data_IF_384027931006
#
_entry.id   IF_384027931006
#
_cell.length_a   1.000
_cell.length_b   1.000
_cell.length_c   1.000
_cell.angle_alpha   90.00
_cell.angle_beta   90.00
_cell.angle_gamma   90.00
#
_symmetry.space_group_name_H-M   'P 1'
#
loop_
_entity.id
_entity.type
_entity.pdbx_description
1 polymer ?
#
# COMPACT_ATOMS: atom_id res chain seq x y z
N UNK A 1 10.04 29.75 12.12
CA UNK A 1 10.44 28.56 11.84
C UNK A 1 9.07 27.97 10.81
N UNK A 2 9.73 27.01 10.02
CA UNK A 2 8.96 26.23 9.34
C UNK A 2 7.84 25.70 9.55
N UNK A 3 6.97 26.38 8.67
CA UNK A 3 5.13 25.90 9.19
C UNK A 3 5.31 24.43 9.16
N UNK A 4 4.41 24.27 10.20
CA UNK A 4 4.16 22.36 10.59
C UNK A 4 3.40 21.86 9.86
N UNK A 5 3.89 20.87 9.01
CA UNK A 5 2.73 19.89 8.04
C UNK A 5 2.70 18.96 8.80
N UNK A 6 1.50 18.24 8.81
CA UNK A 6 0.85 17.64 9.53
C UNK A 6 0.15 16.03 8.57
N UNK A 7 0.97 14.90 8.51
CA UNK A 7 1.09 14.05 7.70
C UNK A 7 0.16 12.63 8.48
N UNK A 8 -0.48 11.82 7.43
CA UNK A 8 -1.01 10.34 7.68
C UNK A 8 -0.26 9.14 7.33
N UNK A 9 -0.46 8.10 6.85
CA UNK A 9 -0.68 7.22 6.45
C UNK A 9 -1.20 7.03 5.27
N UNK A 10 -1.37 7.15 3.69
CA UNK A 10 -2.71 6.99 3.42
C UNK A 10 -2.45 5.79 2.43
N UNK A 11 -1.91 5.39 1.73
CA UNK A 11 -1.81 4.25 0.68
C UNK A 11 -0.48 3.68 0.06
N UNK A 12 -0.13 3.02 -0.25
CA UNK A 12 0.66 2.07 -0.50
C UNK A 12 0.47 1.82 -2.46
N UNK A 13 1.12 2.07 -3.42
CA UNK A 13 0.98 1.57 -4.59
C UNK A 13 2.08 -0.02 -5.51
N UNK A 14 1.30 -1.06 -5.74
CA UNK A 14 2.07 -2.19 -5.48
C UNK A 14 2.28 -1.79 -7.44
N UNK A 15 3.28 -2.33 -7.93
CA UNK A 15 2.80 -2.51 -9.42
C UNK A 15 3.50 -3.98 -9.69
N UNK A 16 2.56 -4.68 -10.01
CA UNK A 16 2.67 -6.47 -10.10
C UNK A 16 2.71 -6.87 -12.03
N UNK A 17 2.99 -7.91 -12.04
CA UNK A 17 3.10 -8.67 -13.33
C UNK A 17 1.52 -8.65 -13.87
N UNK A 18 0.34 -9.20 -13.29
CA UNK A 18 -0.56 -9.67 -13.77
C UNK A 18 -1.41 -9.22 -12.79
N UNK A 19 -2.69 -8.89 -13.06
CA UNK A 19 -3.98 -9.38 -12.12
C UNK A 19 -5.12 -9.77 -13.51
N UNK A 20 -5.86 -10.68 -11.83
CA UNK A 20 -6.88 -11.51 -12.62
C UNK A 20 -7.89 -10.59 -12.85
N UNK A 21 -9.18 -10.87 -14.04
CA UNK A 21 -10.60 -10.03 -13.55
C UNK A 21 -11.16 -9.46 -12.39
N UNK A 22 -11.65 -8.68 -12.02
CA UNK A 22 -12.50 -8.47 -10.56
C UNK A 22 -13.12 -9.74 -9.98
N UNK A 23 -13.92 -10.36 -11.39
CA UNK A 23 -15.06 -11.52 -11.06
C UNK A 23 -14.36 -12.08 -10.36
N UNK A 24 -12.87 -13.07 -10.60
CA UNK A 24 -12.26 -14.06 -9.93
C UNK A 24 -12.05 -14.10 -8.40
N UNK A 25 -11.58 -12.72 -8.49
CA UNK A 25 -11.10 -12.35 -7.03
C UNK A 25 -12.58 -11.67 -6.07
N UNK A 26 -13.79 -11.46 -6.90
CA UNK A 26 -15.13 -11.50 -5.75
C UNK A 26 -15.59 -13.11 -5.94
N UNK A 27 -15.39 -13.57 -6.64
CA UNK A 27 -15.76 -15.35 -6.38
C UNK A 27 -14.70 -15.91 -5.48
N UNK A 28 -13.83 -15.60 -5.20
CA UNK A 28 -12.95 -16.30 -4.00
C UNK A 28 -13.56 -15.47 -2.34
N UNK A 29 -13.54 -14.22 -2.59
CA UNK A 29 -14.19 -13.39 -1.49
C UNK A 29 -15.36 -13.98 -1.40
N UNK A 30 -16.75 -14.18 -2.23
CA UNK A 30 -17.68 -14.68 -1.98
C UNK A 30 -17.66 -16.82 -1.33
N UNK A 31 -16.51 -16.96 -1.75
CA UNK A 31 -16.43 -18.66 -0.83
C UNK A 31 -16.14 -18.35 0.46
N UNK A 32 -14.54 -17.41 0.31
CA UNK A 32 -14.27 -17.05 1.99
C UNK A 32 -15.45 -16.69 2.71
N UNK A 33 -16.25 -15.81 2.40
CA UNK A 33 -17.30 -15.51 3.56
C UNK A 33 -18.26 -16.70 3.55
N UNK A 34 -18.62 -17.60 2.24
CA UNK A 34 -19.30 -19.11 3.19
C UNK A 34 -19.02 -19.85 3.87
N UNK A 35 -17.49 -19.61 3.54
CA UNK A 35 -16.82 -21.02 4.67
C UNK A 35 -16.56 -20.19 5.90
N UNK A 36 -16.36 -18.70 6.30
CA UNK A 36 -16.78 -18.14 7.53
C UNK A 36 -18.42 -18.36 7.99
N UNK A 37 -19.18 -18.24 7.34
CA UNK A 37 -21.00 -18.11 7.51
C UNK A 37 -20.71 -19.84 7.93
N UNK A 38 -19.95 -21.09 7.96
CA UNK A 38 -20.54 -21.74 8.34
C UNK A 38 -19.70 -22.50 9.58
N UNK A 39 -18.50 -21.74 9.86
CA UNK A 39 -18.07 -21.53 11.22
C UNK A 39 -16.49 -21.09 11.55
N UNK A 40 -16.16 -21.18 12.50
CA UNK A 40 -14.66 -20.65 12.36
C UNK A 40 -13.49 -21.93 12.55
N UNK A 41 -13.07 -21.71 10.80
CA UNK A 41 -12.19 -23.07 11.09
C UNK A 41 -10.61 -22.31 11.02
N UNK A 42 -10.80 -21.21 11.38
CA UNK A 42 -9.43 -20.32 11.05
C UNK A 42 -8.54 -20.36 12.82
N UNK A 43 -7.74 -21.08 12.58
CA UNK A 43 -6.81 -20.71 14.11
C UNK A 43 -6.54 -19.48 14.69
N UNK A 44 -6.55 -18.31 13.29
CA UNK A 44 -6.05 -17.18 13.63
C UNK A 44 -7.07 -16.09 14.30
N UNK A 45 -8.86 -15.80 13.46
CA UNK A 45 -9.94 -15.58 14.17
C UNK A 45 -9.69 -15.53 15.90
N UNK A 46 -9.13 -14.60 15.83
CA UNK A 46 -9.32 -14.66 17.93
C UNK A 46 -7.64 -13.97 18.39
N UNK A 47 -6.35 -13.41 17.67
CA UNK A 47 -5.34 -13.39 18.50
C UNK A 47 -4.62 -14.70 18.83
N UNK A 48 -5.08 -16.06 18.30
CA UNK A 48 -3.94 -16.95 18.80
C UNK A 48 -2.74 -17.29 18.06
N UNK A 49 -1.83 -16.53 17.99
CA UNK A 49 -0.32 -16.54 17.62
C UNK A 49 0.45 -17.48 18.34
N UNK A 50 0.03 -17.96 19.06
CA UNK A 50 0.79 -19.03 20.16
C UNK A 50 0.40 -20.10 19.86
N UNK A 51 -0.41 -20.90 18.86
CA UNK A 51 -0.61 -22.65 19.32
C UNK A 51 0.35 -22.99 18.48
N UNK A 52 0.65 -24.29 19.10
CA UNK A 52 2.23 -25.08 18.36
C UNK A 52 1.51 -25.57 16.93
N UNK A 53 2.49 -25.88 16.35
CA UNK A 53 1.78 -26.26 15.16
C UNK A 53 1.13 -27.13 14.61
N UNK A 54 0.69 -28.04 15.56
CA UNK A 54 -0.79 -29.07 15.65
C UNK A 54 -1.92 -28.31 15.97
N UNK A 55 -1.85 -27.52 16.89
CA UNK A 55 -3.40 -27.20 17.59
C UNK A 55 -3.94 -26.76 16.76
N UNK A 56 -5.64 -27.27 17.29
CA UNK A 56 -6.68 -27.54 16.45
C UNK A 56 -6.16 -27.83 14.90
N UNK A 57 -5.53 -29.07 14.26
CA UNK A 57 -5.92 -29.55 13.15
C UNK A 57 -6.75 -29.91 12.98
N UNK A 58 -7.92 -30.73 13.81
CA UNK A 58 -9.45 -30.86 13.59
C UNK A 58 -10.37 -30.16 13.18
N UNK A 59 -9.74 -28.80 13.58
CA UNK A 59 -10.66 -27.60 12.85
C UNK A 59 -10.40 -27.48 11.67
N UNK A 60 -8.85 -26.82 10.91
CA UNK A 60 -8.40 -27.49 9.98
C UNK A 60 -8.88 -27.88 8.89
N UNK A 61 -9.18 -29.38 9.63
CA UNK A 61 -9.51 -30.60 8.74
C UNK A 61 -11.20 -30.31 8.15
N UNK A 62 -11.86 -29.98 9.47
CA UNK A 62 -12.89 -29.89 9.35
C UNK A 62 -13.13 -28.72 7.97
N UNK A 63 -12.18 -27.61 8.28
CA UNK A 63 -12.02 -26.26 7.50
C UNK A 63 -11.99 -26.79 6.06
N UNK A 64 -11.13 -27.61 5.67
CA UNK A 64 -10.83 -27.75 4.59
C UNK A 64 -12.27 -28.89 3.90
N UNK A 65 -12.20 -30.15 5.09
CA UNK A 65 -13.70 -30.30 4.38
C UNK A 65 -14.95 -29.81 3.74
N UNK A 66 -15.48 -28.20 4.58
CA UNK A 66 -16.19 -27.47 4.32
C UNK A 66 -15.82 -26.73 2.99
N UNK A 67 -14.20 -26.26 2.74
CA UNK A 67 -13.99 -25.87 1.59
C UNK A 67 -14.01 -26.73 0.38
N UNK A 68 -14.14 -27.68 0.41
CA UNK A 68 -14.24 -28.88 -0.58
C UNK A 68 -15.57 -28.64 -1.11
N UNK A 69 -16.49 -28.70 -0.01
CA UNK A 69 -18.22 -28.67 -0.44
C UNK A 69 -18.30 -26.91 -1.28
N UNK A 70 -18.05 -25.99 -0.39
CA UNK A 70 -17.89 -24.96 -1.52
C UNK A 70 -17.29 -25.00 -2.61
N UNK A 71 -16.02 -25.48 -3.31
CA UNK A 71 -15.52 -25.49 -3.97
C UNK A 71 -16.45 -26.35 -5.28
N UNK A 72 -16.69 -27.57 -4.90
CA UNK A 72 -17.34 -28.49 -5.86
C UNK A 72 -18.95 -28.60 -5.82
N UNK A 73 -19.32 -27.12 -5.28
CA UNK A 73 -20.93 -26.73 -5.49
C UNK A 73 -20.55 -25.79 -6.65
N UNK A 74 -19.83 -25.22 -7.21
CA UNK A 74 -19.20 -24.30 -8.10
C UNK A 74 -18.58 -24.84 -9.09
N UNK A 75 -18.89 -24.95 -10.34
CA UNK A 75 -18.69 -25.27 -11.50
C UNK A 75 -17.36 -25.04 -11.93
N UNK A 76 -16.45 -26.08 -12.67
CA UNK A 76 -14.65 -26.51 -12.67
C UNK A 76 -14.18 -25.11 -13.50
N UNK A 77 -13.43 -24.07 -12.99
CA UNK A 77 -12.37 -23.02 -13.38
C UNK A 77 -10.93 -24.53 -12.66
N UNK A 78 -10.22 -24.86 -13.67
CA UNK A 78 -8.97 -25.07 -13.16
C UNK A 78 -8.44 -23.86 -12.79
N UNK A 79 -7.48 -24.36 -11.43
CA UNK A 79 -6.38 -23.49 -10.41
C UNK A 79 -4.93 -24.10 -11.80
N UNK A 80 -5.00 -22.96 -12.15
CA UNK A 80 -3.64 -22.43 -13.07
C UNK A 80 -2.66 -22.23 -11.78
N UNK A 81 -1.25 -22.84 -12.22
CA UNK A 81 -0.33 -22.35 -11.32
C UNK A 81 -0.19 -21.54 -10.45
N UNK A 82 0.24 -21.49 -9.46
CA UNK A 82 0.94 -20.71 -8.26
C UNK A 82 1.75 -19.48 -8.52
N UNK A 83 1.53 -18.67 -9.77
CA UNK A 83 1.95 -17.52 -9.94
C UNK A 83 1.76 -16.59 -8.57
N UNK A 84 2.44 -16.34 -7.78
CA UNK A 84 2.16 -15.39 -6.23
C UNK A 84 1.53 -14.04 -6.99
N UNK A 85 0.02 -14.42 -7.02
CA UNK A 85 -0.88 -13.17 -6.77
C UNK A 85 -1.14 -12.69 -5.40
N UNK A 86 -0.36 -11.43 -5.24
CA UNK A 86 -0.53 -10.74 -4.02
C UNK A 86 -1.72 -10.49 -3.70
N UNK A 87 -2.82 -10.39 -4.91
CA UNK A 87 -4.01 -9.94 -4.22
C UNK A 87 -5.18 -11.52 -3.68
N UNK A 88 -4.97 -12.56 -4.49
CA UNK A 88 -5.27 -13.53 -3.84
C UNK A 88 -4.70 -13.96 -2.36
N UNK A 89 -3.38 -13.70 -2.29
CA UNK A 89 -2.54 -13.61 -0.74
C UNK A 89 -3.42 -12.46 0.32
N UNK A 90 -3.35 -11.73 0.12
CA UNK A 90 -4.54 -10.32 1.04
C UNK A 90 -5.55 -11.25 0.83
N UNK A 91 -6.35 -11.41 -0.08
CA UNK A 91 -7.87 -12.23 0.78
C UNK A 91 -7.93 -12.97 1.25
N UNK A 92 -6.79 -14.08 0.60
CA UNK A 92 -6.98 -15.46 1.50
C UNK A 92 -6.05 -15.15 3.27
N UNK A 93 -4.78 -14.65 2.73
CA UNK A 93 -4.14 -14.69 4.28
C UNK A 93 -4.64 -13.21 5.42
N UNK A 94 -5.31 -12.00 5.34
CA UNK A 94 -5.60 -11.42 5.95
C UNK A 94 -6.86 -10.96 5.98
N UNK A 95 -7.59 -11.51 4.87
CA UNK A 95 -8.88 -11.48 4.77
C UNK A 95 -9.34 -9.83 4.24
N UNK A 96 -8.58 -9.12 3.74
CA UNK A 96 -8.74 -8.31 3.23
C UNK A 96 -9.82 -8.25 1.81
N UNK A 97 -10.41 -7.16 1.27
CA UNK A 97 -11.42 -7.42 0.19
C UNK A 97 -11.00 -5.98 -0.49
N UNK A 98 -11.33 -6.34 -2.01
CA UNK A 98 -11.13 -5.55 -3.54
C UNK A 98 -12.20 -4.53 -3.34
N UNK A 99 -11.86 -3.10 -2.91
CA UNK A 99 -13.10 -2.26 -2.79
C UNK A 99 -13.53 -1.51 -3.50
N UNK A 100 -12.22 -1.30 -4.76
CA UNK A 100 -12.64 -0.56 -5.65
C UNK A 100 -11.82 -0.77 -7.03
N UNK A 101 -12.11 -0.43 -8.36
CA UNK A 101 -11.17 -0.86 -9.81
C UNK A 101 -11.42 0.18 -10.25
N UNK A 102 -10.02 0.11 -10.67
CA UNK A 102 -9.78 1.45 -12.28
C UNK A 102 -9.66 0.45 -13.51
N UNK A 103 -10.12 0.79 -14.34
CA UNK A 103 -9.42 0.13 -15.56
C UNK A 103 -9.88 0.82 -16.61
N UNK A 104 -8.62 1.53 -17.18
CA UNK A 104 -8.70 2.31 -18.46
C UNK A 104 -7.16 2.45 -18.88
N UNK A 105 -6.69 3.66 -19.92
CA UNK A 105 -5.54 4.09 -20.42
C UNK A 105 -4.48 2.96 -20.70
N UNK A 106 -4.87 1.34 -20.64
CA UNK A 106 -4.67 0.12 -20.65
C UNK A 106 -3.67 -0.28 -19.31
N UNK A 107 -4.51 0.41 -18.11
CA UNK A 107 -4.19 -0.67 -16.98
C UNK A 107 -4.88 -0.83 -16.32
N UNK A 108 -4.75 -1.88 -15.14
CA UNK A 108 -5.82 -2.71 -14.18
C UNK A 108 -5.17 -1.79 -12.52
N UNK A 109 -6.06 -1.64 -12.19
CA UNK A 109 -5.42 -1.26 -10.53
C UNK A 109 -6.47 -1.55 -9.49
N UNK A 110 -6.19 -2.24 -8.89
CA UNK A 110 -7.61 -2.98 -7.93
C UNK A 110 -7.23 -2.16 -6.60
N UNK A 111 -7.85 -1.42 -5.79
CA UNK A 111 -7.85 -0.98 -4.37
C UNK A 111 -7.92 -2.62 -3.16
N UNK A 112 -6.90 -2.33 -2.80
CA UNK A 112 -7.40 -4.12 -1.82
C UNK A 112 -7.16 -2.92 -0.42
N UNK A 113 -8.44 -3.32 0.52
CA UNK A 113 -8.27 -2.58 1.84
C UNK A 113 -8.56 -3.83 3.13
N UNK A 114 -7.78 -3.24 4.23
CA UNK A 114 -8.16 -3.68 5.58
C UNK A 114 -9.68 -3.50 6.08
N UNK A 115 -10.49 -4.08 6.95
CA UNK A 115 -11.71 -4.18 7.09
C UNK A 115 -12.11 -2.57 7.81
N UNK A 116 -11.35 -2.29 8.11
CA UNK A 116 -11.47 -0.72 9.22
C UNK A 116 -10.92 0.17 7.92
N UNK A 117 -11.88 1.19 7.32
CA UNK A 117 -11.46 2.59 6.38
C UNK A 117 -10.79 2.98 6.77
N UNK A 118 -10.22 2.91 7.74
CA UNK A 118 -9.18 4.44 8.45
C UNK A 118 -7.39 2.81 8.11
N UNK A 119 -7.91 2.06 7.72
CA UNK A 119 -6.66 0.97 7.61
C UNK A 119 -5.75 1.11 6.16
N UNK A 120 -4.90 -0.12 6.32
CA UNK A 120 -4.20 -0.13 5.16
C UNK A 120 -5.30 -0.19 3.88
N UNK A 121 -4.70 0.92 2.87
CA UNK A 121 -4.93 0.40 1.78
C UNK A 121 -4.05 0.42 0.55
N UNK A 122 -4.03 -0.61 0.14
CA UNK A 122 -3.40 -1.19 -1.05
C UNK A 122 -3.89 -0.39 -2.68
N UNK A 123 -3.29 -0.47 -3.60
CA UNK A 123 -3.17 -0.25 -4.70
C UNK A 123 -2.41 -1.10 -5.80
N UNK A 124 -2.84 -2.16 -6.21
CA UNK A 124 -2.41 -3.64 -7.35
C UNK A 124 -2.63 -3.01 -8.44
N UNK A 125 -1.60 -2.33 -9.07
CA UNK A 125 -1.56 -2.00 -10.72
C UNK A 125 -0.64 -2.98 -11.49
N UNK A 126 -1.28 -3.45 -12.30
CA UNK A 126 -0.61 -4.14 -13.98
C UNK A 126 -0.92 -3.16 -15.00
N UNK A 127 -0.37 -3.72 -16.00
CA UNK A 127 -0.60 -3.15 -17.35
C UNK A 127 -1.67 -4.75 -17.88
N UNK A 128 -2.91 -3.80 -18.03
CA UNK A 128 -3.79 -5.01 -19.05
C UNK A 128 -3.01 -6.12 -20.35
N UNK A 129 -3.35 -6.97 -20.44
CA UNK A 129 -2.57 -7.36 -21.68
C UNK A 129 -3.79 -7.04 -22.82
N UNK A 130 -2.81 -6.24 -23.77
CA UNK A 130 -3.24 -5.68 -25.10
C UNK A 130 -4.99 -6.28 -25.62
N UNK A 131 -5.35 -5.04 -25.20
CA UNK A 131 -6.81 -5.17 -25.60
C UNK A 131 -5.94 -4.03 -27.28
N UNK A 132 -6.25 -4.76 -28.19
CA UNK A 132 -5.52 -4.23 -29.67
C UNK A 132 -5.78 -2.81 -29.56
N UNK A 133 -6.41 -1.94 -29.07
CA UNK A 133 -6.81 -0.36 -29.33
C UNK A 133 -5.28 0.55 -29.20
N UNK A 134 -5.01 1.20 -30.48
CA UNK A 134 -4.31 2.02 -30.53
C UNK A 134 -3.99 3.26 -29.47
N UNK A 135 -3.33 3.41 -28.76
CA UNK A 135 -3.11 3.92 -27.45
C UNK A 135 -3.15 5.37 -28.36
N UNK A 136 -4.20 5.87 -27.99
CA UNK A 136 -5.05 7.07 -27.70
C UNK A 136 -3.66 7.94 -27.26
N UNK A 137 -2.93 9.10 -28.03
CA UNK A 137 -1.94 9.88 -27.61
C UNK A 137 -2.41 11.19 -26.63
N UNK A 138 -3.52 10.81 -26.50
CA UNK A 138 -3.95 12.08 -25.34
C UNK A 138 -3.35 11.45 -23.73
N UNK A 139 -3.02 12.57 -23.29
CA UNK A 139 -3.07 12.47 -21.70
C UNK A 139 -4.11 11.51 -21.25
N UNK A 140 -3.10 10.61 -20.12
CA UNK A 140 -3.91 10.30 -19.40
C UNK A 140 -4.56 10.67 -18.57
N UNK A 141 -6.01 10.60 -18.42
CA UNK A 141 -6.67 11.67 -17.11
C UNK A 141 -6.98 11.27 -15.54
N UNK A 142 -5.86 9.91 -15.43
CA UNK A 142 -5.07 10.18 -14.49
C UNK A 142 -4.08 9.22 -14.18
N UNK A 143 -3.12 10.30 -14.44
CA UNK A 143 -0.96 10.04 -14.66
C UNK A 143 -1.21 8.71 -13.45
N UNK A 144 -1.34 8.64 -12.43
CA UNK A 144 -1.24 7.70 -11.23
C UNK A 144 -1.41 6.39 -12.22
N UNK A 145 -2.52 5.87 -12.63
CA UNK A 145 -2.42 4.67 -12.97
C UNK A 145 -2.00 4.60 -14.74
N UNK A 146 -1.12 5.80 -15.12
CA UNK A 146 -0.67 5.72 -16.66
C UNK A 146 0.43 4.42 -16.99
N UNK A 147 0.11 3.53 -18.31
CA UNK A 147 1.25 2.44 -18.44
C UNK A 147 2.75 3.29 -18.44
N UNK A 148 2.79 4.17 -18.51
CA UNK A 148 3.87 4.77 -18.53
C UNK A 148 4.95 4.39 -17.33
N UNK A 149 3.94 5.23 -16.28
CA UNK A 149 4.21 4.64 -14.80
C UNK A 149 4.71 3.28 -14.72
N UNK A 150 3.93 2.32 -14.66
CA UNK A 150 3.89 0.73 -14.44
C UNK A 150 5.22 0.39 -15.31
N UNK A 151 5.21 0.68 -16.62
CA UNK A 151 6.66 0.59 -17.17
C UNK A 151 8.06 0.99 -16.20
N UNK A 152 7.81 2.58 -16.26
CA UNK A 152 9.21 2.88 -15.69
C UNK A 152 9.50 2.51 -13.99
N UNK A 153 8.19 1.92 -12.93
CA UNK A 153 8.51 0.71 -12.13
C UNK A 153 9.01 -0.30 -12.50
N UNK A 154 8.64 -0.93 -13.44
CA UNK A 154 9.45 -2.34 -14.28
C UNK A 154 10.74 -2.28 -14.42
N UNK A 155 10.77 -1.16 -15.04
CA UNK A 155 12.14 -0.59 -15.64
C UNK A 155 13.28 -0.92 -14.89
N UNK A 156 13.00 0.17 -13.80
CA UNK A 156 14.01 0.58 -12.25
C UNK A 156 13.98 -0.14 -11.37
N UNK A 157 13.17 -1.72 -11.62
CA UNK A 157 13.06 -2.89 -10.73
C UNK A 157 13.58 -3.72 -11.10
N UNK A 158 13.93 -3.89 -12.33
CA UNK A 158 14.86 -5.19 -13.28
C UNK A 158 13.35 -6.15 -13.68
N UNK A 159 12.58 -5.82 -14.27
CA UNK A 159 11.55 -6.31 -14.38
C UNK A 159 10.80 -6.70 -12.92
N UNK A 160 10.79 -6.94 -11.70
CA UNK A 160 10.25 -7.24 -11.09
C UNK A 160 9.20 -6.70 -9.94
N UNK A 161 8.34 -7.44 -9.73
CA UNK A 161 6.85 -6.65 -8.54
C UNK A 161 7.46 -5.45 -7.89
N UNK A 162 6.92 -4.57 -7.24
CA UNK A 162 7.34 -3.63 -6.61
C UNK A 162 6.55 -2.99 -5.61
N UNK A 163 7.11 -2.44 -4.77
CA UNK A 163 5.99 -1.29 -4.09
C UNK A 163 6.51 0.30 -4.39
N UNK A 164 6.13 0.40 -5.36
CA UNK A 164 6.68 1.82 -5.94
C UNK A 164 6.03 3.23 -5.43
N UNK A 165 4.84 3.35 -5.01
CA UNK A 165 4.81 4.49 -4.58
C UNK A 165 4.52 4.68 -2.67
N UNK A 166 4.50 5.23 -2.30
CA UNK A 166 4.81 5.34 -0.42
C UNK A 166 3.82 6.76 -0.68
N UNK A 167 2.49 6.86 -0.10
CA UNK A 167 1.16 8.27 -0.31
C UNK A 167 0.68 7.92 1.04
N UNK A 168 1.19 10.01 1.30
CA UNK A 168 1.09 10.32 2.60
C UNK A 168 -0.29 11.31 1.93
N UNK A 169 -1.18 11.66 3.01
CA UNK A 169 -2.21 12.03 2.82
C UNK A 169 -1.76 13.59 3.81
N UNK A 170 -1.74 14.73 3.47
CA UNK A 170 -1.55 16.08 3.91
C UNK A 170 -2.49 16.60 4.04
N UNK A 171 -2.72 17.14 5.61
CA UNK A 171 -4.45 17.53 6.26
C UNK A 171 -4.28 18.84 5.63
N UNK A 172 -3.53 19.78 5.14
CA UNK A 172 -3.27 21.20 4.60
C UNK A 172 -1.76 21.60 4.25
N UNK A 173 -1.45 22.15 3.53
CA UNK A 173 0.03 22.59 3.11
C UNK A 173 0.48 22.09 1.83
N UNK A 174 0.01 21.26 1.26
CA UNK A 174 0.74 20.72 -0.15
C UNK A 174 1.62 21.59 -1.16
N UNK A 175 0.66 22.78 -1.39
CA UNK A 175 1.59 24.28 -1.20
C UNK A 175 3.40 24.35 -0.73
N UNK A 176 3.53 23.86 0.44
CA UNK A 176 4.21 24.68 0.82
C UNK A 176 5.59 23.56 0.62
N UNK A 177 4.72 22.16 0.33
CA UNK A 177 5.70 20.75 0.16
C UNK A 177 6.49 21.33 -1.62
N UNK A 178 5.53 21.25 -2.08
CA UNK A 178 5.65 22.04 -3.72
C UNK A 178 7.22 22.77 -3.27
N UNK A 179 6.60 23.94 -3.15
CA UNK A 179 7.76 25.45 -2.76
C UNK A 179 9.38 24.66 -1.96
N UNK A 180 9.30 23.41 -1.16
CA UNK A 180 10.31 23.26 -0.54
C UNK A 180 10.68 22.29 -1.48
N UNK A 181 10.20 21.58 -2.50
CA UNK A 181 10.71 20.56 -3.24
C UNK A 181 11.48 21.76 -4.69
N UNK A 182 10.65 22.52 -4.42
CA UNK A 182 11.58 23.29 -5.80
C UNK A 182 12.68 23.73 -5.33
N UNK A 183 12.71 24.50 -4.17
CA UNK A 183 13.94 25.18 -3.50
C UNK A 183 15.48 24.39 -3.17
N UNK A 184 14.91 23.42 -3.12
CA UNK A 184 15.85 22.52 -2.40
C UNK A 184 16.05 21.04 -3.05
N UNK A 185 15.11 20.58 -3.61
CA UNK A 185 15.45 19.11 -4.52
C UNK A 185 14.47 19.19 -5.84
N UNK A 186 14.88 20.19 -6.87
CA UNK A 186 13.92 20.58 -7.80
C UNK A 186 14.32 19.24 -8.69
N UNK A 187 15.25 18.20 -8.25
CA UNK A 187 15.68 17.34 -9.66
C UNK A 187 14.79 15.99 -8.88
N UNK A 188 14.01 15.93 -7.85
CA UNK A 188 13.14 14.75 -7.63
C UNK A 188 11.80 15.41 -7.71
N UNK A 189 11.35 16.70 -8.62
CA UNK A 189 10.13 17.03 -8.82
C UNK A 189 9.82 16.18 -10.10
N UNK A 190 8.79 15.34 -10.25
CA UNK A 190 8.03 14.60 -11.30
C UNK A 190 7.42 16.06 -12.08
N UNK A 191 6.17 16.41 -11.28
CA UNK A 191 5.09 17.44 -11.31
C UNK A 191 5.61 18.99 -11.28
N UNK A 192 5.81 19.98 -11.76
CA UNK A 192 5.28 21.39 -11.47
C UNK A 192 4.67 21.88 -10.21
N UNK A 193 3.99 21.37 -10.06
CA UNK A 193 2.02 21.35 -9.24
C UNK A 193 1.35 20.64 -9.27
N UNK A 194 0.42 20.25 -8.12
CA UNK A 194 -0.36 19.30 -7.57
C UNK A 194 -1.66 19.18 -8.88
N UNK A 195 -1.73 17.92 -9.36
CA UNK A 195 -3.12 18.02 -9.80
C UNK A 195 -4.32 18.19 -9.49
N UNK A 196 -5.21 17.90 -9.63
CA UNK A 196 -6.44 18.28 -8.68
C UNK A 196 -7.82 18.09 -9.71
N UNK A 197 -8.23 16.69 -8.84
CA UNK A 197 -9.59 16.19 -8.90
C UNK A 197 -10.76 16.54 -8.30
N UNK A 198 -11.80 16.38 -9.09
CA UNK A 198 -13.15 16.54 -8.21
C UNK A 198 -13.33 14.50 -7.99
N UNK A 199 -13.77 14.82 -6.52
CA UNK A 199 -14.58 13.62 -6.49
C UNK A 199 -15.86 12.80 -6.75
N UNK A 200 -16.23 12.80 -7.66
CA UNK A 200 -17.63 11.89 -8.04
C UNK A 200 -17.61 10.74 -8.06
N UNK A 201 -18.39 9.93 -7.56
CA UNK A 201 -18.53 8.79 -7.31
C UNK A 201 -20.17 8.45 -7.54
N UNK A 202 -20.37 7.32 -8.05
CA UNK A 202 -21.43 6.32 -8.18
C UNK A 202 -21.58 5.39 -7.00
N UNK A 203 -22.21 5.50 -6.26
CA UNK A 203 -22.77 3.97 -5.57
C UNK A 203 -23.81 3.24 -5.48
N UNK A 204 -23.88 2.55 -4.82
CA UNK A 204 -25.48 1.82 -4.93
C UNK A 204 -26.39 2.16 -3.37
N UNK A 205 -27.10 2.41 -3.58
CA UNK A 205 -27.96 2.73 -2.02
C UNK A 205 -29.19 2.16 -1.95
N UNK A 206 -29.55 0.89 -1.50
CA UNK A 206 -31.02 0.36 -1.44
C UNK A 206 -31.07 -0.05 -2.59
N UNK A 207 -30.34 -0.71 -3.64
CA UNK A 207 -30.08 -1.19 -4.89
C UNK A 207 -30.29 -0.33 -6.25
N UNK A 208 -30.06 1.01 -6.14
CA UNK A 208 -29.96 2.12 -6.77
C UNK A 208 -28.89 2.98 -6.88
N UNK A 209 -28.37 2.95 -8.13
CA UNK A 209 -27.14 3.78 -8.09
C UNK A 209 -27.84 5.30 -7.77
N UNK A 210 -26.57 6.39 -7.42
CA UNK A 210 -26.62 7.37 -7.02
C UNK A 210 -25.25 7.85 -6.96
N UNK A 211 -25.38 9.17 -7.44
CA UNK A 211 -24.08 9.66 -8.09
C UNK A 211 -23.87 10.86 -6.47
N UNK A 212 -22.59 11.14 -6.57
CA UNK A 212 -22.26 11.61 -4.88
C UNK A 212 -20.94 12.39 -5.44
N UNK A 213 -20.79 13.79 -5.01
CA UNK A 213 -19.63 14.55 -4.63
C UNK A 213 -19.07 14.26 -3.37
N UNK A 214 -18.06 13.42 -3.25
CA UNK A 214 -17.31 13.94 -2.08
C UNK A 214 -16.38 15.03 -1.54
N UNK A 215 -15.88 15.58 -2.61
CA UNK A 215 -14.80 16.67 -2.46
C UNK A 215 -13.87 16.68 -3.49
N UNK A 216 -12.86 17.57 -3.32
CA UNK A 216 -11.72 17.47 -4.35
C UNK A 216 -10.28 16.99 -3.73
N UNK A 217 -9.92 16.17 -4.20
CA UNK A 217 -8.05 15.71 -4.13
C UNK A 217 -7.53 16.57 -5.24
N UNK A 218 -6.30 16.79 -4.60
CA UNK A 218 -4.66 17.47 -5.09
C UNK A 218 -3.81 15.77 -4.71
N UNK A 219 -3.16 15.92 -5.65
CA UNK A 219 -2.79 14.71 -5.71
C UNK A 219 -0.54 15.33 -5.96
N UNK A 220 0.49 15.39 -5.33
CA UNK A 220 2.14 15.97 -5.78
C UNK A 220 2.86 14.70 -5.75
N UNK A 221 3.42 14.46 -6.95
CA UNK A 221 4.30 12.82 -7.20
C UNK A 221 5.67 13.46 -6.79
N UNK A 222 6.86 13.17 -6.75
CA UNK A 222 7.88 13.30 -6.62
C UNK A 222 8.67 11.94 -6.40
N UNK A 223 9.89 12.02 -7.14
CA UNK A 223 10.86 10.47 -7.01
C UNK A 223 11.98 10.92 -5.74
N UNK A 224 11.22 9.58 -4.82
CA UNK A 224 11.71 9.38 -3.52
C UNK A 224 13.80 9.62 -2.82
N UNK A 225 14.31 9.38 -3.79
CA UNK A 225 15.65 8.87 -3.87
C UNK A 225 16.38 9.82 -5.49
N UNK A 226 17.03 10.24 -4.36
CA UNK A 226 18.70 10.33 -5.66
C UNK A 226 19.49 8.96 -5.77
N UNK A 227 19.94 8.92 -7.31
CA UNK A 227 20.56 7.99 -7.80
C UNK A 227 21.68 8.25 -7.47
N UNK A 228 22.24 9.74 -8.47
CA UNK A 228 23.77 10.42 -7.70
C UNK A 228 23.02 11.59 -7.50
N UNK A 229 24.10 12.56 -7.27
CA UNK A 229 24.41 14.08 -6.69
C UNK A 229 22.92 14.24 -8.02
N UNK A 230 23.23 14.17 -9.04
CA UNK A 230 22.55 15.34 -10.21
C UNK A 230 21.19 14.43 -10.32
N UNK A 231 20.67 13.04 -10.63
CA UNK A 231 19.99 12.14 -10.96
C UNK A 231 18.92 11.84 -10.30
N UNK A 232 17.50 11.54 -10.23
CA UNK A 232 17.18 10.86 -9.54
C UNK A 232 16.60 9.45 -9.72
N UNK A 233 16.21 8.64 -8.62
CA UNK A 233 16.13 6.93 -9.16
C UNK A 233 14.56 6.91 -9.41
N UNK A 234 14.03 6.58 -10.47
CA UNK A 234 13.15 6.82 -11.14
C UNK A 234 12.38 5.86 -10.28
N UNK A 235 13.02 4.46 -9.70
CA UNK A 235 11.77 3.52 -9.18
C UNK A 235 10.71 3.50 -7.93
N UNK A 236 11.32 4.33 -7.18
CA UNK A 236 9.53 5.12 -6.20
C UNK A 236 9.32 6.61 -5.93
N UNK A 237 8.10 6.75 -5.69
CA UNK A 237 7.76 7.82 -5.44
C UNK A 237 7.09 8.20 -4.32
N UNK A 238 7.75 9.23 -3.74
CA UNK A 238 6.24 9.89 -2.69
C UNK A 238 5.25 10.38 -3.04
N UNK A 239 3.86 9.80 -2.70
CA UNK A 239 2.76 10.66 -3.59
C UNK A 239 2.12 11.55 -1.94
N UNK A 240 1.70 12.30 -2.04
CA UNK A 240 0.97 13.57 -0.97
C UNK A 240 -0.05 13.89 -1.76
N UNK A 241 -1.20 13.60 -0.84
CA UNK A 241 -2.51 13.53 -0.97
C UNK A 241 -3.40 14.86 -0.34
N UNK A 242 -3.46 15.95 -0.45
CA UNK A 242 -4.52 16.86 -0.26
C UNK A 242 -5.84 16.64 -0.11
N UNK A 243 -6.76 16.42 0.51
CA UNK A 243 -8.29 16.62 0.42
C UNK A 243 -9.09 17.11 0.65
N UNK A 244 -10.62 17.63 0.30
CA UNK A 244 -11.20 18.67 1.10
C UNK A 244 -12.62 18.38 0.92
N UNK A 245 -13.63 17.65 2.07
CA UNK A 245 -14.88 17.37 1.48
C UNK A 245 -15.17 16.90 2.60
N UNK A 246 -16.06 15.57 1.98
CA UNK A 246 -16.65 14.91 3.48
C UNK A 246 -16.92 13.34 3.10
N UNK A 247 -15.48 12.70 2.54
CA UNK A 247 -15.16 11.25 2.55
C UNK A 247 -15.14 10.31 3.54
N UNK A 248 -15.53 11.11 4.94
CA UNK A 248 -15.33 9.97 5.94
C UNK A 248 -16.95 9.56 6.61
N UNK A 249 -17.99 10.44 5.83
CA UNK A 249 -19.46 10.14 6.11
C UNK A 249 -19.62 9.63 5.38
N UNK A 250 -19.96 9.36 3.71
CA UNK A 250 -20.48 8.69 3.04
C UNK A 250 -21.06 7.36 2.85
N UNK A 251 -22.27 7.35 3.70
CA UNK A 251 -23.34 6.09 3.30
C UNK A 251 -22.93 5.73 1.97
N UNK A 252 -23.05 4.35 2.15
CA UNK A 252 -22.89 3.20 0.93
C UNK A 252 -21.93 2.68 0.01
N UNK A 253 -20.50 3.24 0.64
CA UNK A 253 -19.14 3.02 0.20
C UNK A 253 -18.51 2.24 0.52
N UNK A 254 -17.95 0.98 0.13
CA UNK A 254 -16.82 -0.28 0.66
C UNK A 254 -15.45 0.81 1.13
N UNK A 255 -15.64 1.90 0.48
CA UNK A 255 -14.11 2.76 0.87
C UNK A 255 -14.58 4.02 0.80
N UNK A 256 -15.18 4.48 1.71
CA UNK A 256 -15.45 6.32 2.51
C UNK A 256 -14.64 6.83 2.44
N UNK A 257 -13.55 6.73 3.09
CA UNK A 257 -12.57 7.63 2.07
C UNK A 257 -11.68 7.93 1.28
N UNK A 258 -12.18 7.06 0.82
CA UNK A 258 -11.46 7.38 -1.06
C UNK A 258 -9.80 6.80 -1.01
N UNK A 259 -8.95 6.76 -2.11
CA UNK A 259 -7.87 7.09 -2.13
C UNK A 259 -7.43 7.69 -3.31
N UNK A 260 -7.35 6.63 -4.57
CA UNK A 260 -7.39 7.52 -6.16
C UNK A 260 -8.38 8.34 -6.57
N UNK A 261 -8.62 9.38 -7.44
CA UNK A 261 -10.02 9.65 -8.53
C UNK A 261 -9.46 8.65 -9.62
N UNK A 262 -10.29 8.39 -10.64
CA UNK A 262 -10.66 7.14 -11.10
C UNK A 262 -10.99 5.59 -10.70
N UNK A 263 -10.76 5.68 -9.40
CA UNK A 263 -11.19 4.23 -8.53
C UNK A 263 -12.86 4.13 -8.90
N UNK A 264 -13.41 3.53 -9.64
CA UNK A 264 -14.65 2.79 -8.94
C UNK A 264 -14.77 1.80 -7.85
N UNK A 265 -15.96 2.28 -6.79
CA UNK A 265 -16.50 1.42 -5.85
C UNK A 265 -16.89 -0.06 -6.33
N UNK A 266 -16.59 -0.80 -5.22
CA UNK A 266 -16.72 -2.11 -5.84
C UNK A 266 -17.50 -2.40 -4.70
N UNK A 267 -18.53 -3.38 -4.63
CA UNK A 267 -19.17 -4.03 -3.23
C UNK A 267 -18.42 -4.84 -2.71
N UNK A 268 -17.72 -4.87 -1.03
CA UNK A 268 -17.08 -5.37 -0.44
C UNK A 268 -17.66 -5.81 0.96
N UNK A 269 -17.72 -7.14 0.99
CA UNK A 269 -18.05 -7.76 2.56
C UNK A 269 -17.06 -8.30 3.38
N UNK A 270 -16.67 -7.85 4.23
CA UNK A 270 -15.77 -8.05 5.28
C UNK A 270 -16.85 -8.82 6.48
N UNK A 271 -16.01 -10.05 6.67
CA UNK A 271 -16.55 -11.02 7.74
C UNK A 271 -15.84 -10.99 8.93
N UNK A 272 -15.90 -12.01 9.81
CA UNK A 272 -15.48 -12.28 11.30
C UNK A 272 -13.71 -12.61 11.22
N UNK A 273 -13.79 -13.23 9.79
CA UNK A 273 -12.30 -13.36 9.69
C UNK A 273 -11.21 -12.17 8.89
N UNK A 274 -12.26 -11.01 8.44
CA UNK A 274 -11.27 -10.08 7.75
C UNK A 274 -10.62 -8.83 9.01
N UNK A 275 -9.39 -9.27 9.08
CA UNK A 275 -8.55 -8.47 10.34
C UNK A 275 -8.52 -6.66 9.85
N UNK A 276 -9.24 -5.71 10.68
CA UNK A 276 -8.35 -5.02 10.39
C UNK A 276 -6.99 -4.90 10.80
N UNK A 277 -6.35 -3.38 9.78
CA UNK A 277 -4.95 -3.48 10.00
C UNK A 277 -4.31 -2.03 9.60
N UNK A 278 -3.22 -1.67 10.15
CA UNK A 278 -2.92 -0.16 10.21
C UNK A 278 -1.37 0.08 10.09
N UNK A 279 -0.94 0.91 8.89
CA UNK A 279 0.62 0.88 9.04
C UNK A 279 1.24 1.57 10.03
N UNK A 280 1.91 0.67 10.36
CA UNK A 280 3.24 1.29 11.81
C UNK A 280 4.07 1.91 11.31
N UNK A 281 4.94 1.44 10.27
CA UNK A 281 6.17 2.19 9.39
C UNK A 281 6.05 1.67 8.13
N UNK A 282 6.91 1.56 7.25
CA UNK A 282 7.48 1.15 6.06
C UNK A 282 9.00 1.54 6.07
N UNK A 283 9.84 0.52 5.56
CA UNK A 283 11.27 0.76 5.87
C UNK A 283 11.56 0.34 3.89
N UNK A 284 12.56 1.51 3.71
CA UNK A 284 13.29 1.85 3.06
C UNK A 284 14.72 1.45 3.03
N UNK A 285 15.11 0.08 1.76
CA UNK A 285 16.41 0.06 1.92
C UNK A 285 17.45 1.53 0.69
N UNK A 286 18.12 1.73 1.18
CA UNK A 286 18.75 3.05 0.26
C UNK A 286 20.06 2.95 0.25
N UNK A 287 21.13 3.71 -1.12
CA UNK A 287 22.39 3.73 -1.21
C UNK A 287 23.09 4.87 -0.69
N UNK A 288 22.25 6.18 -0.25
CA UNK A 288 22.82 7.12 0.77
C UNK A 288 21.84 7.70 1.77
N UNK A 289 21.76 6.33 2.76
CA UNK A 289 20.61 7.00 4.01
C UNK A 289 20.76 8.39 4.32
N UNK A 290 21.98 9.15 4.22
CA UNK A 290 22.15 10.37 5.02
C UNK A 290 21.55 11.16 3.71
N UNK A 291 21.80 11.47 2.50
CA UNK A 291 21.11 12.37 1.26
C UNK A 291 19.52 12.13 1.34
N UNK A 292 19.07 10.42 1.34
CA UNK A 292 17.52 10.71 1.90
C UNK A 292 16.55 11.26 3.16
N UNK A 293 17.94 10.91 3.91
CA UNK A 293 17.18 11.68 5.61
C UNK A 293 17.13 12.92 5.04
N UNK A 294 18.35 13.90 4.93
CA UNK A 294 18.08 15.12 4.32
C UNK A 294 17.18 15.34 3.73
N UNK A 295 16.78 14.78 2.32
CA UNK A 295 15.86 15.73 1.61
C UNK A 295 14.75 15.04 2.71
N UNK A 296 14.19 14.03 3.51
CA UNK A 296 13.18 14.65 4.37
C UNK A 296 12.77 15.04 5.29
N UNK A 297 14.37 15.71 6.13
CA UNK A 297 13.87 16.66 6.95
C UNK A 297 14.03 18.15 5.74
N UNK A 298 14.62 18.30 4.99
CA UNK A 298 14.04 19.65 4.40
C UNK A 298 12.81 19.87 3.47
N UNK A 299 11.92 19.10 2.91
CA UNK A 299 11.04 19.17 2.10
C UNK A 299 10.15 18.77 3.57
N UNK A 300 10.09 17.82 4.11
CA UNK A 300 8.97 17.53 5.22
C UNK A 300 8.84 17.90 6.41
N UNK A 301 9.95 18.01 6.97
CA UNK A 301 10.76 18.36 8.17
C UNK A 301 10.41 17.35 9.03
N UNK A 302 10.56 16.27 8.75
CA UNK A 302 10.49 15.14 9.35
C UNK A 302 12.14 14.86 10.01
N UNK A 303 12.32 14.26 11.39
CA UNK A 303 13.47 14.05 12.56
C UNK A 303 13.33 12.90 12.48
N UNK A 304 14.57 12.80 13.02
CA UNK A 304 15.07 10.87 13.70
C UNK A 304 14.49 10.83 14.98
N UNK A 305 14.19 9.68 15.16
CA UNK A 305 13.33 8.54 16.31
C UNK A 305 14.12 7.90 17.08
N UNK A 306 14.46 7.40 16.14
CA UNK A 306 15.72 6.19 16.68
C UNK A 306 17.01 6.02 15.54
N UNK A 307 17.87 5.91 16.24
CA UNK A 307 19.08 5.12 15.37
C UNK A 307 19.86 4.25 16.06
N UNK A 308 20.30 3.42 14.89
CA UNK A 308 21.00 2.40 15.36
C UNK A 308 21.98 1.98 13.97
N UNK A 309 23.18 2.26 14.93
CA UNK A 309 24.73 2.03 14.37
C UNK A 309 24.54 0.30 14.11
N UNK A 310 25.65 0.71 13.13
CA UNK A 310 26.97 -0.53 12.35
C UNK A 310 26.60 -1.71 13.56
N UNK A 311 26.94 -1.07 14.76
CA UNK A 311 27.89 -2.22 15.65
C UNK A 311 26.43 -3.30 16.78
N UNK A 312 25.14 -2.45 16.50
CA UNK A 312 23.62 -2.80 17.41
C UNK A 312 23.48 -4.04 16.06
N UNK A 313 23.58 -3.77 14.28
CA UNK A 313 22.48 -5.06 13.88
C UNK A 313 23.60 -5.81 13.17
N UNK A 314 24.51 -6.02 13.58
CA UNK A 314 25.18 -6.79 12.79
C UNK A 314 24.91 -8.78 13.13
N UNK A 315 24.80 -8.86 12.62
CA UNK A 315 24.48 -10.57 11.86
C UNK A 315 25.78 -11.52 11.49
N UNK A 316 26.71 -12.10 11.77
CA UNK A 316 27.85 -11.69 11.09
C UNK A 316 28.41 -11.15 9.95
N UNK A 317 28.66 -11.11 8.89
CA UNK A 317 29.44 -10.16 8.12
C UNK A 317 28.33 -9.35 7.64
N UNK A 318 26.94 -9.56 8.03
CA UNK A 318 26.45 -8.34 7.80
C UNK A 318 26.19 -7.07 7.80
N UNK A 319 26.54 -5.60 8.06
CA UNK A 319 26.81 -4.97 8.53
C UNK A 319 25.17 -3.67 8.10
N UNK A 320 24.47 -3.04 9.26
CA UNK A 320 23.58 -2.05 8.05
C UNK A 320 23.66 -0.96 9.26
N UNK A 321 23.24 -0.03 9.07
CA UNK A 321 22.92 1.46 9.75
C UNK A 321 21.74 1.43 9.54
N UNK A 322 20.67 2.05 10.37
CA UNK A 322 19.19 1.99 10.10
C UNK A 322 18.87 3.71 10.86
N UNK A 323 18.36 4.46 10.34
CA UNK A 323 17.24 5.33 11.42
C UNK A 323 16.30 5.56 10.93
N UNK A 324 14.82 5.24 11.93
CA UNK A 324 13.70 5.74 11.96
C UNK A 324 13.77 7.29 11.67
N UNK A 325 13.08 7.43 10.95
CA UNK A 325 12.28 9.06 10.97
C UNK A 325 10.79 8.76 11.25
N UNK A 326 10.46 10.31 11.17
CA UNK A 326 9.36 10.52 11.23
C UNK A 326 8.78 12.07 11.52
N UNK A 327 7.92 12.45 11.30
CA UNK A 327 6.98 13.63 11.99
C UNK A 327 6.39 13.96 13.33
N UNK A 328 6.40 14.60 13.84
CA UNK A 328 5.61 14.84 14.92
C UNK A 328 3.83 14.89 15.01
N UNK A 329 3.44 14.00 15.53
CA UNK A 329 2.28 14.31 15.68
C UNK A 329 1.84 15.01 16.98
N UNK A 330 0.43 16.33 16.55
CA UNK A 330 0.00 16.73 17.67
C UNK A 330 -1.07 15.71 18.63
N UNK A 331 -1.88 14.55 17.41
CA UNK A 331 -2.49 13.41 18.03
C UNK A 331 -1.97 12.75 19.10
N UNK A 332 -2.06 13.10 20.77
CA UNK A 332 -1.72 12.08 21.73
C UNK A 332 -2.71 11.44 22.20
N UNK A 333 -3.23 10.15 22.35
CA UNK A 333 -3.91 8.88 22.83
C UNK A 333 -3.19 8.08 24.08
N UNK A 334 -4.18 7.82 24.93
CA UNK A 334 -3.92 6.68 25.67
C UNK A 334 -4.50 5.48 25.72
N UNK A 335 -5.43 5.49 24.82
CA UNK A 335 -6.19 4.35 24.66
C UNK A 335 -5.60 3.49 23.75
N UNK A 336 -5.59 1.75 23.59
CA UNK A 336 -4.31 1.36 22.86
C UNK A 336 -5.75 1.46 21.72
N UNK A 337 -7.06 1.54 21.79
CA UNK A 337 -7.33 1.06 20.18
C UNK A 337 -7.32 2.47 19.61
N UNK A 338 -7.28 3.56 20.55
CA UNK A 338 -6.93 5.04 19.37
C UNK A 338 -5.57 5.31 18.90
N UNK A 339 -4.62 4.26 19.56
CA UNK A 339 -3.37 4.55 19.17
C UNK A 339 -2.83 3.64 18.33
N UNK A 340 -3.66 2.02 18.00
CA UNK A 340 -3.57 1.34 16.74
C UNK A 340 -4.34 2.09 15.62
N UNK A 341 -4.91 2.94 16.01
CA UNK A 341 -5.60 3.36 14.81
C UNK A 341 -5.54 4.85 13.93
N UNK A 342 -4.32 4.99 15.36
CA UNK A 342 -3.93 6.35 14.68
C UNK A 342 -3.10 6.03 13.58
N UNK A 343 -3.21 6.37 12.49
CA UNK A 343 -1.62 7.00 11.04
C UNK A 343 -1.69 8.49 11.35
N UNK A 344 -1.63 9.03 11.75
CA UNK A 344 -1.27 10.32 11.60
C UNK A 344 0.35 10.74 12.43
N UNK A 345 1.04 9.31 12.99
CA UNK A 345 1.86 8.99 13.44
C UNK A 345 2.73 8.42 12.39
N UNK A 346 3.61 9.22 11.43
CA UNK A 346 4.65 8.49 10.53
C UNK A 346 5.78 7.71 10.96
N UNK A 347 6.15 6.74 10.28
CA UNK A 347 7.84 6.15 10.78
C UNK A 347 8.19 5.78 9.67
N UNK A 348 9.53 6.25 9.39
CA UNK A 348 9.87 5.36 8.05
C UNK A 348 11.48 5.05 8.35
N UNK A 349 11.81 3.68 8.46
CA UNK A 349 12.67 3.12 9.18
C UNK A 349 13.65 3.26 7.75
N UNK A 350 15.22 3.69 7.59
CA UNK A 350 15.98 3.88 6.48
C UNK A 350 17.01 3.14 6.81
N UNK A 351 17.44 2.20 5.88
CA UNK A 351 18.43 1.39 6.21
C UNK A 351 19.51 1.33 5.15
N UNK A 352 20.80 1.15 5.72
CA UNK A 352 22.08 1.51 4.11
C UNK A 352 23.27 -0.04 4.30
N UNK A 353 23.45 -0.46 3.58
CA UNK A 353 24.22 -1.69 3.75
C UNK A 353 25.92 -0.65 3.87
N UNK A 354 26.42 -1.38 5.17
CA UNK A 354 28.30 -1.38 4.95
C UNK A 354 29.08 -2.25 4.87
N UNK A 355 28.34 -3.82 3.95
CA UNK A 355 29.02 -4.63 3.63
C UNK A 355 28.38 -5.04 2.86
N UNK A 356 28.74 -5.69 2.24
CA UNK A 356 28.81 -6.43 0.34
C UNK A 356 27.90 -8.23 0.84
N UNK A 357 27.81 -8.18 2.45
CA UNK A 357 26.73 -9.15 2.59
C UNK A 357 25.52 -8.71 3.51
N UNK A 358 24.39 -9.38 3.44
CA UNK A 358 23.03 -9.38 4.24
C UNK A 358 22.04 -8.96 3.46
N UNK A 359 21.15 -9.19 4.04
CA UNK A 359 19.68 -9.16 3.17
C UNK A 359 19.28 -7.12 2.53
N UNK A 360 19.99 -6.31 3.18
CA UNK A 360 20.07 -4.92 2.88
C UNK A 360 20.58 -4.38 1.33
N UNK A 361 22.12 -5.09 1.08
CA UNK A 361 22.79 -5.32 0.25
C UNK A 361 22.21 -5.96 -0.60
N UNK A 362 22.03 -7.54 -0.70
CA UNK A 362 20.92 -8.13 -2.01
C UNK A 362 19.88 -7.52 -2.60
N UNK A 363 19.08 -6.93 -1.26
CA UNK A 363 17.78 -6.28 -1.90
C UNK A 363 18.13 -4.91 -3.00
N UNK A 364 19.43 -4.48 -2.73
CA UNK A 364 20.00 -2.74 -2.97
C UNK A 364 20.33 -3.48 -4.65
N UNK A 365 20.98 -4.56 -4.45
CA UNK A 365 21.79 -5.22 -5.98
C UNK A 365 20.70 -6.19 -6.82
N UNK A 366 19.24 -6.19 -6.79
CA UNK A 366 18.28 -6.99 -6.60
C UNK A 366 17.71 -6.16 -7.11
N UNK A 367 16.99 -5.43 -6.77
CA UNK A 367 16.05 -4.45 -6.52
C UNK A 367 16.19 -2.96 -7.14
N UNK A 368 17.74 -2.73 -6.46
CA UNK A 368 17.85 -0.81 -6.59
C UNK A 368 17.26 -0.47 -5.03
N UNK A 369 17.17 1.10 -5.05
CA UNK A 369 16.74 1.69 -3.97
C UNK A 369 14.88 1.84 -3.92
N UNK A 370 14.54 1.15 -2.76
CA UNK A 370 13.26 1.09 -2.53
C UNK A 370 12.91 0.93 -0.89
N UNK A 371 11.22 0.57 -1.06
CA UNK A 371 10.50 0.40 0.07
C UNK A 371 10.58 -1.64 0.10
N UNK A 372 11.40 -2.34 1.27
CA UNK A 372 11.50 -3.72 1.43
C UNK A 372 10.26 -4.34 2.49
N UNK A 373 9.40 -3.64 3.10
CA UNK A 373 9.33 -3.79 3.87
C UNK A 373 7.90 -3.23 4.49
N UNK A 374 6.63 -3.40 4.60
CA UNK A 374 5.48 -3.25 4.92
C UNK A 374 5.30 -3.13 6.42
N UNK A 375 5.55 -3.04 7.07
CA UNK A 375 4.69 -3.52 8.63
C UNK A 375 3.72 -2.53 8.89
N UNK A 376 2.44 -3.35 8.37
CA UNK A 376 1.17 -3.38 8.52
C UNK A 376 1.55 -3.31 10.34
N UNK A 377 0.89 -2.41 11.66
CA UNK A 377 0.96 -3.12 12.77
C UNK A 377 -0.22 -4.24 13.04
N UNK A 378 0.17 -5.22 12.56
CA UNK A 378 -0.37 -6.09 12.90
C UNK A 378 0.65 -6.55 14.18
N UNK A 379 -0.15 -6.82 15.44
CA UNK A 379 0.50 -7.74 16.77
C UNK A 379 0.90 -8.57 16.10
N UNK A 380 1.28 -9.63 15.15
CA UNK A 380 1.99 -11.07 14.52
C UNK A 380 2.06 -11.08 13.12
N UNK A 381 2.57 -10.16 12.41
CA UNK A 381 3.41 -10.51 11.41
C UNK A 381 4.68 -10.66 10.36
N UNK A 382 5.60 -9.59 11.91
CA UNK A 382 6.93 -9.75 11.29
C UNK A 382 8.11 -10.63 11.60
N UNK A 383 7.54 -11.73 11.87
CA UNK A 383 8.19 -13.07 12.25
C UNK A 383 7.89 -14.23 10.97
N UNK A 384 7.40 -13.81 9.60
CA UNK A 384 7.46 -15.07 8.70
C UNK A 384 8.22 -14.80 7.52
N UNK A 385 9.15 -13.68 7.41
CA UNK A 385 10.31 -13.23 6.26
C UNK A 385 11.83 -13.26 6.54
N UNK A 386 11.53 -14.30 7.94
CA UNK A 386 13.08 -13.58 8.43
C UNK A 386 13.47 -15.41 8.73
N UNK A 387 12.98 -16.13 8.04
CA UNK A 387 13.61 -18.06 8.02
C UNK A 387 13.65 -18.34 6.78
#
# INVERSE_FOLDING_TARGET
MPEKLDFQFHHVQLFVNRLKPLTEYKKLERRLNMLANRGHFDPFSGGMRYLEPKAQMDRVLAGRQVWQEIIAAEEEGGEEGQDSDIVEQLIIGLGWRVTAEYRGGGTRCLLVTSADACGVKLCVTALEEEEKEEASAAPSLFPHFDQELVRTMFDAHGGRQVIGVLGFEVMEGIEEIVRRYQQKHPKLMIDQQPHTWRDVRTVCIGGKEVVKELGSMRIFDVYAYYKSEEEADLGTRLRFVERRGNYARAEGFSNPLGVLPGLEDVNAKFDGTSIPSYSDHWVSNVRDRKKFLQVLQETLGFVPKVEFNAGVVAAGEAMIESTVVGNTSAHLSYKEEEVLRDQSQVYLPINNALSDAGHVHWFLEEHGQGCSILPAVWRTLCLLWSE
#
